data_IF_089644394278
#
_entry.id   IF_089644394278
#
_cell.length_a   1.000
_cell.length_b   1.000
_cell.length_c   1.000
_cell.angle_alpha   90.00
_cell.angle_beta   90.00
_cell.angle_gamma   90.00
#
_symmetry.space_group_name_H-M   'P 1'
#
loop_
_entity.id
_entity.type
_entity.pdbx_description
1 polymer ?
#
# COMPACT_ATOMS: atom_id res chain seq x y z
N UNK A 1 -2.00 -30.34 22.50
CA UNK A 1 -1.05 -30.97 21.77
C UNK A 1 -1.65 -31.24 20.00
N UNK A 2 -2.99 -31.99 20.62
CA UNK A 2 -3.72 -32.28 19.34
C UNK A 2 -4.50 -31.17 18.50
N UNK A 3 -5.00 -29.96 18.91
CA UNK A 3 -5.35 -28.67 18.55
C UNK A 3 -4.48 -28.20 17.53
N UNK A 4 -2.96 -28.22 17.70
CA UNK A 4 -2.17 -27.60 16.96
C UNK A 4 -2.07 -28.54 15.67
N UNK A 5 -1.97 -29.46 16.03
CA UNK A 5 -1.47 -30.50 14.70
C UNK A 5 -2.81 -30.44 13.70
N UNK A 6 -4.07 -30.19 14.27
CA UNK A 6 -5.45 -29.81 13.57
C UNK A 6 -4.78 -28.54 13.06
N UNK A 7 -5.02 -27.58 13.61
CA UNK A 7 -4.29 -26.03 12.95
C UNK A 7 -3.20 -26.09 11.86
N UNK A 8 -2.49 -26.96 12.15
CA UNK A 8 -1.73 -26.79 10.72
C UNK A 8 -2.39 -27.76 9.35
N UNK A 9 -3.01 -28.94 9.80
CA UNK A 9 -3.17 -29.47 8.43
C UNK A 9 -4.14 -28.84 7.81
N UNK A 10 -5.41 -27.89 9.00
CA UNK A 10 -6.34 -27.35 8.21
C UNK A 10 -5.59 -26.15 7.54
N UNK A 11 -4.59 -25.27 7.71
CA UNK A 11 -3.51 -24.13 7.33
C UNK A 11 -3.14 -24.80 5.95
N UNK A 12 -2.38 -26.47 5.85
CA UNK A 12 -2.34 -27.11 4.90
C UNK A 12 -2.96 -27.06 3.68
N UNK A 13 -4.26 -27.71 4.47
CA UNK A 13 -5.19 -28.04 3.54
C UNK A 13 -5.72 -26.59 2.53
N UNK A 14 -6.15 -25.44 3.34
CA UNK A 14 -6.29 -23.92 2.99
C UNK A 14 -5.62 -23.82 1.67
N UNK A 15 -4.41 -24.24 2.24
CA UNK A 15 -2.95 -23.55 0.97
C UNK A 15 -3.62 -24.40 -0.18
N UNK A 16 -3.43 -25.55 -0.09
CA UNK A 16 -3.18 -26.46 -1.14
C UNK A 16 -5.30 -26.95 -1.64
N UNK A 17 -5.68 -26.27 -1.08
CA UNK A 17 -7.37 -25.97 -1.69
C UNK A 17 -7.32 -24.64 -2.95
N UNK A 18 -6.70 -23.83 -1.74
CA UNK A 18 -6.34 -22.19 -2.68
C UNK A 18 -5.41 -22.70 -4.05
N UNK A 19 -4.33 -23.48 -4.06
CA UNK A 19 -3.28 -24.15 -4.95
C UNK A 19 -4.20 -24.64 -6.34
N UNK A 20 -4.90 -25.86 -5.67
CA UNK A 20 -5.91 -26.26 -6.32
C UNK A 20 -7.13 -25.43 -7.02
N UNK A 21 -7.50 -24.83 -6.46
CA UNK A 21 -8.56 -23.86 -7.13
C UNK A 21 -8.15 -22.85 -8.05
N UNK A 22 -7.05 -21.96 -7.48
CA UNK A 22 -5.88 -21.52 -8.55
C UNK A 22 -6.16 -22.44 -10.22
N UNK A 23 -5.42 -23.60 -10.02
CA UNK A 23 -5.07 -24.16 -11.25
C UNK A 23 -6.41 -24.84 -11.89
N UNK A 24 -7.54 -25.24 -11.00
CA UNK A 24 -8.79 -25.31 -11.67
C UNK A 24 -9.94 -24.43 -12.04
N UNK A 25 -9.35 -23.21 -11.66
CA UNK A 25 -10.65 -22.28 -12.00
C UNK A 25 -10.19 -21.04 -12.52
N UNK A 26 -8.44 -20.69 -12.96
CA UNK A 26 -8.20 -19.75 -13.70
C UNK A 26 -7.37 -20.74 -14.70
N UNK A 27 -8.19 -20.21 -16.06
CA UNK A 27 -7.57 -21.09 -17.14
C UNK A 27 -5.67 -20.74 -17.02
N UNK A 28 -5.15 -21.91 -17.56
CA UNK A 28 -3.41 -21.42 -17.07
C UNK A 28 -3.43 -20.87 -17.88
N UNK A 29 -4.07 -20.61 -18.96
CA UNK A 29 -3.16 -19.45 -19.96
C UNK A 29 -4.15 -17.72 -19.34
N UNK A 30 -4.24 -17.43 -18.27
CA UNK A 30 -5.10 -16.15 -17.91
C UNK A 30 -3.25 -15.19 -16.96
N UNK A 31 -2.51 -16.43 -16.86
CA UNK A 31 -1.45 -15.84 -15.88
C UNK A 31 -0.40 -15.82 -16.71
N UNK A 32 0.74 -15.01 -17.42
CA UNK A 32 1.98 -15.64 -17.30
C UNK A 32 3.11 -15.85 -16.50
N UNK A 33 4.24 -17.12 -16.69
CA UNK A 33 4.86 -17.47 -15.78
C UNK A 33 5.62 -16.15 -14.34
N UNK A 34 5.57 -15.34 -15.24
CA UNK A 34 6.13 -14.51 -14.54
C UNK A 34 5.05 -13.76 -13.30
N UNK A 35 4.02 -13.40 -13.98
CA UNK A 35 2.79 -12.82 -13.52
C UNK A 35 2.22 -13.58 -12.17
N UNK A 36 2.44 -15.09 -12.37
CA UNK A 36 2.18 -15.95 -11.21
C UNK A 36 3.13 -16.03 -10.20
N UNK A 37 4.38 -16.25 -10.28
CA UNK A 37 5.59 -15.70 -9.39
C UNK A 37 5.70 -14.49 -8.47
N UNK A 38 4.96 -13.39 -9.22
CA UNK A 38 4.86 -12.34 -8.41
C UNK A 38 3.60 -12.60 -7.76
N UNK A 39 2.52 -13.51 -7.92
CA UNK A 39 1.38 -13.83 -7.40
C UNK A 39 1.86 -14.07 -5.73
N UNK A 40 2.36 -15.34 -6.05
CA UNK A 40 3.11 -16.37 -5.29
C UNK A 40 4.10 -15.35 -4.37
N UNK A 41 4.78 -14.59 -4.93
CA UNK A 41 5.76 -13.91 -3.33
C UNK A 41 4.82 -12.87 -2.90
N UNK A 42 3.78 -12.07 -3.77
CA UNK A 42 2.56 -11.29 -2.66
C UNK A 42 1.94 -11.47 -1.83
N UNK A 43 1.70 -12.99 -2.20
CA UNK A 43 0.69 -14.32 -0.87
C UNK A 43 1.42 -14.15 -0.06
N UNK A 44 2.50 -14.63 0.13
CA UNK A 44 3.89 -14.85 0.92
C UNK A 44 4.14 -13.81 1.73
N UNK A 45 4.20 -12.51 1.02
CA UNK A 45 4.45 -11.77 2.01
C UNK A 45 2.88 -10.68 2.60
N UNK A 46 2.10 -11.33 2.13
CA UNK A 46 0.33 -10.75 2.99
C UNK A 46 0.21 -11.65 3.98
N UNK A 47 1.14 -12.85 3.81
CA UNK A 47 0.55 -13.66 5.28
C UNK A 47 1.95 -13.29 5.91
N UNK A 48 2.62 -13.21 6.06
CA UNK A 48 3.52 -12.72 6.61
C UNK A 48 3.63 -11.77 7.13
N UNK A 49 3.02 -10.27 6.60
CA UNK A 49 2.82 -9.26 7.53
C UNK A 49 1.48 -8.99 8.34
N UNK A 50 0.70 -10.13 7.88
CA UNK A 50 -0.35 -10.48 8.55
C UNK A 50 -0.47 -11.08 10.02
N UNK A 51 0.43 -12.33 9.89
CA UNK A 51 0.85 -12.66 11.26
C UNK A 51 1.60 -11.74 11.77
N UNK A 52 2.18 -10.78 11.59
CA UNK A 52 3.46 -9.82 12.37
C UNK A 52 2.57 -9.21 13.10
N UNK A 53 1.19 -8.28 12.24
CA UNK A 53 0.13 -7.44 12.55
C UNK A 53 -0.63 -7.78 13.88
N UNK A 54 -1.29 -9.03 13.41
CA UNK A 54 -1.90 -9.89 14.51
C UNK A 54 -1.25 -10.10 15.93
N UNK A 55 -0.01 -10.38 15.75
CA UNK A 55 0.81 -11.05 17.00
C UNK A 55 1.00 -8.97 17.78
N UNK A 56 1.02 -8.31 16.68
CA UNK A 56 1.30 -6.81 17.36
C UNK A 56 0.06 -6.12 18.04
N UNK A 57 -1.22 -6.77 17.57
CA UNK A 57 -2.42 -6.51 17.87
C UNK A 57 -3.08 -7.25 19.42
N UNK A 58 -2.43 -8.55 19.11
CA UNK A 58 -2.54 -9.09 20.46
C UNK A 58 -1.55 -8.53 21.88
N UNK A 59 -0.41 -8.19 21.38
CA UNK A 59 0.75 -7.56 22.49
C UNK A 59 0.10 -5.91 23.09
N UNK A 60 -0.89 -5.68 22.29
CA UNK A 60 -1.46 -4.26 22.40
C UNK A 60 -2.39 -4.20 23.51
N UNK A 61 -3.41 -5.44 23.20
CA UNK A 61 -4.37 -6.38 24.05
C UNK A 61 -3.62 -6.87 25.31
N UNK A 62 -2.77 -7.07 25.95
CA UNK A 62 -2.01 -7.58 26.64
C UNK A 62 -2.64 -9.11 26.13
N UNK A 63 -2.68 -9.75 25.34
CA UNK A 63 -3.27 -11.33 25.35
C UNK A 63 -2.21 -12.30 25.02
N UNK A 64 -2.41 -13.03 25.90
CA UNK A 64 -0.87 -14.18 25.78
C UNK A 64 -1.38 -14.84 24.21
N UNK A 65 -2.47 -14.96 23.78
CA UNK A 65 -2.82 -15.55 22.60
C UNK A 65 -2.94 -15.10 21.32
N UNK A 66 -3.00 -15.06 20.58
CA UNK A 66 -3.82 -14.62 19.33
C UNK A 66 -4.69 -15.55 18.94
N UNK A 67 -6.14 -14.36 19.01
CA UNK A 67 -7.59 -14.71 18.48
C UNK A 67 -7.80 -14.21 17.51
N UNK A 68 -8.95 -14.91 16.54
CA UNK A 68 -9.38 -15.00 15.08
C UNK A 68 -9.89 -13.54 15.41
N UNK A 69 -10.49 -13.17 16.58
CA UNK A 69 -10.33 -11.01 16.33
C UNK A 69 -9.29 -10.10 16.53
N UNK A 70 -8.27 -10.41 16.63
CA UNK A 70 -6.69 -9.90 16.62
C UNK A 70 -6.23 -10.15 14.79
N UNK A 71 -6.60 -11.31 14.23
CA UNK A 71 -6.08 -11.01 12.93
C UNK A 71 -7.23 -10.50 11.78
N UNK A 72 -8.42 -10.63 12.21
CA UNK A 72 -9.62 -9.60 11.69
C UNK A 72 -8.93 -8.29 11.73
N UNK A 73 -8.74 -8.05 12.84
CA UNK A 73 -8.49 -6.59 12.57
C UNK A 73 -7.26 -6.05 12.35
N UNK A 74 -6.16 -7.19 12.07
CA UNK A 74 -4.77 -7.14 11.57
C UNK A 74 -5.11 -6.88 10.40
N UNK A 75 -5.78 -7.75 9.32
CA UNK A 75 -6.55 -7.82 7.92
C UNK A 75 -7.49 -6.08 7.84
N UNK A 76 -7.81 -5.60 8.42
CA UNK A 76 -8.94 -4.58 8.26
C UNK A 76 -7.39 -3.90 8.39
N UNK A 77 -6.65 -3.86 9.18
CA UNK A 77 -5.21 -2.67 9.18
C UNK A 77 -4.78 -2.89 8.13
N UNK A 78 -4.26 -4.13 7.21
CA UNK A 78 -3.12 -4.32 6.35
C UNK A 78 -3.73 -3.29 4.57
N UNK A 79 -4.84 -3.89 4.82
CA UNK A 79 -6.09 -3.55 3.81
C UNK A 79 -6.17 -1.85 3.76
N UNK A 80 -6.76 -1.40 5.12
CA UNK A 80 -6.59 0.28 4.98
C UNK A 80 -5.69 1.13 4.92
N UNK A 81 -4.23 0.56 6.00
CA UNK A 81 -2.88 0.93 6.23
C UNK A 81 -2.19 1.41 4.90
N UNK A 82 -2.35 0.26 3.84
CA UNK A 82 -1.70 0.20 2.42
C UNK A 82 -1.87 1.48 1.69
N UNK A 83 -3.36 1.66 1.90
CA UNK A 83 -3.85 3.15 1.40
C UNK A 83 -3.53 4.59 1.89
N UNK A 84 -3.20 4.43 3.00
CA UNK A 84 -3.07 5.48 4.13
C UNK A 84 -1.58 5.77 3.71
N UNK A 85 -0.77 4.68 3.72
CA UNK A 85 0.68 5.32 3.47
C UNK A 85 0.88 6.10 2.30
N UNK A 86 0.21 5.77 0.84
CA UNK A 86 0.18 5.93 -0.47
C UNK A 86 -0.10 7.86 -0.18
N UNK A 87 -1.06 7.60 0.46
CA UNK A 87 -1.82 9.36 0.68
C UNK A 87 -0.76 10.18 0.98
N UNK A 88 0.07 9.42 2.29
CA UNK A 88 0.41 10.23 3.09
C UNK A 88 2.06 10.54 2.21
N UNK A 89 1.97 9.52 1.38
CA UNK A 89 3.81 10.29 0.51
C UNK A 89 3.10 11.16 -0.35
N UNK A 90 1.77 10.86 -0.89
CA UNK A 90 1.57 12.15 -2.06
C UNK A 90 1.52 13.57 -1.42
N UNK A 91 1.36 13.57 -0.29
CA UNK A 91 0.86 14.82 0.66
C UNK A 91 2.29 15.65 0.83
N UNK A 92 3.14 14.56 0.77
CA UNK A 92 4.79 15.26 1.03
C UNK A 92 5.75 15.41 -0.48
N UNK A 93 5.21 14.66 -1.34
CA UNK A 93 5.51 15.06 -2.90
C UNK A 93 4.98 16.34 -3.23
N UNK A 94 3.65 16.15 -3.31
CA UNK A 94 2.84 17.26 -3.70
C UNK A 94 3.47 18.71 -2.71
N UNK A 95 3.38 18.88 -1.51
CA UNK A 95 3.90 19.70 -0.94
C UNK A 95 5.04 20.34 -1.17
N UNK A 96 6.40 19.67 -1.60
CA UNK A 96 7.71 19.65 -2.40
C UNK A 96 7.36 20.22 -4.20
N UNK A 97 6.42 19.56 -4.51
CA UNK A 97 6.33 20.31 -6.26
C UNK A 97 5.68 21.36 -5.76
N UNK A 98 4.58 21.64 -5.21
CA UNK A 98 4.24 22.80 -5.17
C UNK A 98 4.86 24.17 -4.69
N UNK A 99 5.92 23.65 -3.41
CA UNK A 99 6.87 24.91 -2.94
C UNK A 99 8.14 25.04 -4.24
N UNK A 100 8.35 24.06 -4.98
CA UNK A 100 8.78 24.08 -6.06
C UNK A 100 8.21 25.08 -7.17
N UNK A 101 7.18 24.95 -7.25
CA UNK A 101 6.45 25.88 -8.21
C UNK A 101 6.58 27.35 -7.91
N UNK A 102 6.57 27.51 -6.33
CA UNK A 102 6.08 29.17 -5.69
C UNK A 102 7.43 29.50 -6.16
N UNK A 103 8.16 28.55 -5.54
CA UNK A 103 9.83 29.12 -5.60
C UNK A 103 10.31 30.13 -6.85
N UNK A 104 9.65 29.89 -8.22
CA UNK A 104 9.87 30.28 -8.85
C UNK A 104 9.12 31.88 -9.71
N UNK A 105 7.84 31.72 -8.43
CA UNK A 105 7.54 33.03 -8.82
C UNK A 105 8.48 34.62 -8.29
N UNK A 106 9.22 34.81 -7.22
CA UNK A 106 9.75 35.76 -6.93
C UNK A 106 11.15 35.66 -8.09
N UNK A 107 11.82 34.92 -8.34
CA UNK A 107 12.69 34.16 -9.81
C UNK A 107 11.97 35.11 -10.73
N UNK A 108 11.18 35.28 -11.04
CA UNK A 108 10.79 35.66 -12.47
C UNK A 108 10.78 37.24 -12.43
N UNK A 109 9.71 38.00 -10.72
CA UNK A 109 9.88 38.66 -10.28
C UNK A 109 10.60 39.11 -10.31
N UNK A 110 12.38 38.93 -10.10
CA UNK A 110 13.06 39.29 -9.56
C UNK A 110 14.16 40.05 -11.07
N UNK A 111 13.85 39.18 -11.50
CA UNK A 111 14.36 39.17 -13.26
C UNK A 111 14.02 39.78 -14.17
N UNK A 112 12.56 39.98 -14.14
CA UNK A 112 11.85 40.73 -14.88
C UNK A 112 11.61 39.98 -16.14
N UNK A 113 11.59 38.57 -16.18
CA UNK A 113 12.04 37.86 -17.61
C UNK A 113 11.09 36.39 -17.42
N UNK A 114 10.07 36.87 -18.00
CA UNK A 114 9.44 35.74 -18.00
C UNK A 114 9.35 34.68 -19.31
N UNK A 115 10.65 33.78 -18.78
CA UNK A 115 10.85 32.92 -20.24
C UNK A 115 9.35 32.11 -19.89
N UNK A 116 8.95 31.25 -21.65
CA UNK A 116 7.79 30.24 -21.24
C UNK A 116 8.18 29.19 -20.57
N UNK A 117 9.71 28.61 -21.31
CA UNK A 117 10.25 27.05 -20.83
C UNK A 117 9.95 27.24 -19.18
N UNK A 118 10.24 27.95 -17.82
CA UNK A 118 10.18 28.24 -16.63
C UNK A 118 8.74 28.64 -16.35
N UNK A 119 7.83 28.94 -16.82
CA UNK A 119 6.45 29.62 -17.18
C UNK A 119 6.05 28.49 -16.51
N UNK A 120 5.84 27.84 -18.14
CA UNK A 120 5.25 26.16 -18.30
C UNK A 120 5.23 25.24 -16.91
N UNK A 121 6.90 24.83 -16.83
CA UNK A 121 7.59 24.33 -15.53
C UNK A 121 6.94 24.20 -14.31
N UNK A 122 6.90 25.80 -13.53
CA UNK A 122 6.28 25.91 -12.90
C UNK A 122 4.30 25.84 -12.49
N UNK A 123 3.44 26.38 -13.91
CA UNK A 123 2.69 26.19 -14.00
C UNK A 123 2.31 24.34 -13.57
N UNK A 124 3.11 23.65 -14.31
CA UNK A 124 2.67 22.07 -14.36
C UNK A 124 3.47 21.77 -12.77
N UNK A 125 3.92 21.82 -11.99
CA UNK A 125 4.46 21.16 -10.90
C UNK A 125 3.43 21.59 -9.79
N UNK A 126 2.99 23.00 -10.26
CA UNK A 126 1.97 23.65 -9.51
C UNK A 126 0.78 23.28 -9.54
N UNK A 127 0.36 22.81 -10.60
CA UNK A 127 -1.13 22.18 -10.72
C UNK A 127 -1.15 20.52 -10.43
N UNK A 128 0.04 19.38 -10.45
CA UNK A 128 0.30 18.11 -9.87
C UNK A 128 0.64 18.85 -8.02
N UNK A 129 1.10 19.32 -7.72
CA UNK A 129 1.41 19.41 -6.66
C UNK A 129 -0.06 20.04 -5.92
N UNK A 130 -0.84 20.81 -6.23
CA UNK A 130 -1.72 21.19 -5.63
C UNK A 130 -2.63 19.92 -5.35
N UNK A 131 -2.86 19.44 -6.88
CA UNK A 131 -3.76 18.25 -6.60
C UNK A 131 -3.90 17.27 -6.11
N UNK A 132 -2.06 16.78 -5.63
CA UNK A 132 -1.78 15.70 -4.99
C UNK A 132 -1.59 15.93 -3.32
N UNK A 133 -1.78 17.43 -3.21
CA UNK A 133 -2.08 17.43 -1.22
C UNK A 133 -3.49 17.41 -1.38
N UNK A 134 -4.46 17.63 -2.71
CA UNK A 134 -5.78 17.54 -2.06
C UNK A 134 -6.05 16.64 -2.17
N UNK A 135 -5.54 15.28 -2.86
CA UNK A 135 -5.78 14.14 -2.84
C UNK A 135 -5.41 13.37 -1.09
N UNK A 136 -4.42 14.39 -0.85
CA UNK A 136 -4.18 14.15 0.75
C UNK A 136 -5.04 14.38 1.47
N UNK A 137 -5.23 15.32 1.75
CA UNK A 137 -6.59 16.32 2.15
C UNK A 137 -8.04 15.05 2.08
N UNK A 138 -8.15 15.30 0.90
CA UNK A 138 -9.93 14.62 0.96
C UNK A 138 -9.85 13.15 1.71
N UNK A 139 -8.63 12.96 1.59
CA UNK A 139 -8.46 10.83 2.31
C UNK A 139 -8.42 10.90 3.95
N UNK A 140 -7.63 12.25 4.79
CA UNK A 140 -7.72 12.51 6.14
C UNK A 140 -8.98 13.22 6.55
#
# INVERSE_FOLDING_TARGET
MSDLLNSEETAQSVVQQAEGQLLQSADPSSFSPSTFTTLETRIGQYISELVSESIKVSKRHQADTVSAAHVERANEYLVTNTSRRIYRHLGTVGGVLLGAALSHIPTMSSAGRYTSEETVLSAALGIVGAFMIALHMAKD
#
